data_IF_085837753841
#
_entry.id   IF_085837753841
#
_cell.length_a   1.000
_cell.length_b   1.000
_cell.length_c   1.000
_cell.angle_alpha   90.00
_cell.angle_beta   90.00
_cell.angle_gamma   90.00
#
_symmetry.space_group_name_H-M   'P 1'
#
loop_
_entity.id
_entity.type
_entity.pdbx_description
1 polymer ?
#
# COMPACT_ATOMS: atom_id res chain seq x y z
N UNK A 1 0.11 -8.63 -17.99
CA UNK A 1 0.19 -7.99 -17.04
C UNK A 1 1.60 -7.32 -16.96
N UNK A 2 2.19 -5.90 -15.85
CA UNK A 2 3.14 -5.64 -15.52
C UNK A 2 4.08 -6.81 -15.41
N UNK A 3 5.02 -7.28 -15.22
CA UNK A 3 5.50 -8.52 -15.02
C UNK A 3 6.22 -8.84 -13.81
N UNK A 4 5.49 -7.98 -12.90
CA UNK A 4 5.57 -7.82 -10.94
C UNK A 4 7.74 -7.74 -10.64
N UNK A 5 7.89 -7.07 -11.61
CA UNK A 5 9.43 -6.59 -11.68
C UNK A 5 9.93 -5.85 -10.37
N UNK A 6 10.60 -6.62 -9.25
CA UNK A 6 11.28 -5.54 -8.43
C UNK A 6 11.41 -3.99 -8.77
N UNK A 7 11.07 -2.78 -8.24
CA UNK A 7 10.56 -1.62 -8.90
C UNK A 7 9.47 -1.02 -9.69
N UNK A 8 8.74 -2.01 -10.12
CA UNK A 8 7.49 -1.81 -10.97
C UNK A 8 6.49 -0.89 -10.44
N UNK A 9 5.84 -2.20 -9.17
CA UNK A 9 5.10 -0.90 -8.77
C UNK A 9 5.34 -1.62 -6.72
N UNK A 10 5.53 -0.21 -6.41
CA UNK A 10 5.22 -0.44 -4.49
C UNK A 10 4.48 -1.08 -3.65
N UNK A 11 3.39 -1.32 -4.49
CA UNK A 11 2.78 -3.04 -3.41
C UNK A 11 3.16 -3.79 -3.90
N UNK A 12 3.74 -4.76 -5.12
CA UNK A 12 4.41 -5.80 -5.14
C UNK A 12 5.21 -5.71 -4.34
N UNK A 13 6.24 -4.61 -4.27
CA UNK A 13 7.55 -4.64 -3.95
C UNK A 13 7.70 -5.21 -2.28
N UNK A 14 6.56 -4.03 -1.59
CA UNK A 14 6.24 -4.69 0.03
C UNK A 14 5.73 -6.12 -0.29
N UNK A 15 4.47 -6.34 -0.94
CA UNK A 15 4.19 -7.68 -0.46
C UNK A 15 4.76 -8.45 -1.26
N UNK A 16 5.17 -8.70 -2.13
CA UNK A 16 5.90 -9.94 -2.51
C UNK A 16 7.30 -10.17 -2.39
N UNK A 17 8.12 -9.04 -2.93
CA UNK A 17 9.55 -8.77 -2.99
C UNK A 17 9.78 -8.48 -1.56
N UNK A 18 8.83 -8.22 -0.63
CA UNK A 18 9.57 -8.07 0.91
C UNK A 18 10.30 -6.61 1.04
N UNK A 19 10.48 -5.53 -0.07
CA UNK A 19 11.26 -4.54 0.61
C UNK A 19 10.21 -3.36 1.24
N UNK A 20 11.52 -3.02 1.81
CA UNK A 20 11.00 -1.65 2.46
C UNK A 20 11.17 -0.50 1.19
N UNK A 21 9.64 0.41 1.36
CA UNK A 21 9.73 1.37 0.20
C UNK A 21 9.41 2.41 0.92
N UNK A 22 8.30 2.64 1.52
CA UNK A 22 7.70 3.83 2.24
C UNK A 22 8.28 3.76 3.69
N UNK A 23 8.60 2.50 5.02
CA UNK A 23 9.03 2.86 6.08
C UNK A 23 8.08 1.59 6.55
N UNK A 24 8.17 1.48 8.05
CA UNK A 24 7.84 0.06 9.25
C UNK A 24 6.43 0.26 8.79
N UNK A 25 5.46 1.73 9.16
CA UNK A 25 4.36 1.69 9.18
C UNK A 25 3.55 1.53 8.47
N UNK A 26 4.03 2.20 6.94
CA UNK A 26 3.27 2.21 5.78
C UNK A 26 3.43 0.92 5.17
N UNK A 27 4.52 0.04 5.28
CA UNK A 27 4.98 -0.92 4.54
C UNK A 27 3.88 -2.05 5.52
N UNK A 28 4.14 -2.08 7.01
CA UNK A 28 3.17 -2.75 7.55
C UNK A 28 1.34 -2.61 7.04
N UNK A 29 0.82 -1.54 6.95
CA UNK A 29 -0.52 -1.21 6.36
C UNK A 29 -0.63 -1.82 5.33
N UNK A 30 0.38 -1.83 4.13
CA UNK A 30 0.37 -2.36 3.01
C UNK A 30 -0.10 -4.38 3.38
N UNK A 31 1.21 -4.56 3.75
CA UNK A 31 0.86 -6.13 3.95
C UNK A 31 -0.85 -6.19 4.89
N UNK A 32 -1.33 -5.44 5.84
CA UNK A 32 -2.61 -5.73 6.52
C UNK A 32 -3.52 -5.32 4.88
N UNK A 33 -3.45 -4.74 4.26
CA UNK A 33 -4.65 -4.38 2.87
C UNK A 33 -4.35 -5.70 2.03
N UNK A 34 -2.89 -6.53 1.70
CA UNK A 34 -3.01 -7.12 1.04
C UNK A 34 -3.68 -8.70 1.97
N UNK A 35 -3.34 -8.71 3.39
CA UNK A 35 -4.27 -10.14 4.17
C UNK A 35 -6.12 -9.70 4.19
N UNK A 36 -6.05 -8.44 3.46
CA UNK A 36 -7.82 -8.28 3.85
C UNK A 36 -8.59 -8.49 2.37
N UNK A 37 -7.75 -9.39 1.76
CA UNK A 37 -8.01 -9.24 0.10
C UNK A 37 -7.71 -8.56 -1.02
N UNK A 38 -6.54 -7.73 -0.73
CA UNK A 38 -5.40 -7.06 -1.90
C UNK A 38 -5.82 -5.88 -2.02
N UNK A 39 -4.88 -5.23 -2.43
CA UNK A 39 -4.74 -3.78 -2.76
C UNK A 39 -5.93 -3.14 -4.26
N UNK A 40 -6.62 -2.86 -4.17
CA UNK A 40 -8.05 -2.47 -5.17
C UNK A 40 -7.21 -1.04 -6.20
N UNK A 41 -7.35 -0.30 -7.18
CA UNK A 41 -6.62 0.18 -7.98
C UNK A 41 -6.33 1.45 -7.64
N UNK A 42 -7.33 2.22 -6.53
CA UNK A 42 -7.23 3.34 -5.91
C UNK A 42 -6.08 3.13 -4.84
N UNK A 43 -5.84 2.27 -4.43
CA UNK A 43 -4.55 1.72 -3.30
C UNK A 43 -3.44 2.07 -4.26
N UNK A 44 -3.37 1.14 -5.02
CA UNK A 44 -2.08 0.71 -6.03
C UNK A 44 -1.85 2.27 -6.40
N UNK A 45 -2.83 3.47 -7.16
CA UNK A 45 -2.18 4.40 -7.56
C UNK A 45 -1.72 5.43 -6.57
N UNK A 46 -2.50 5.52 -5.26
CA UNK A 46 -1.82 6.34 -4.56
C UNK A 46 -0.73 5.70 -3.98
N UNK A 47 -0.09 4.56 -3.59
CA UNK A 47 1.05 4.28 -3.83
C UNK A 47 2.54 4.85 -4.47
N UNK A 48 1.74 4.30 -5.61
CA UNK A 48 2.43 4.90 -7.07
C UNK A 48 3.09 6.36 -7.09
N UNK A 49 1.81 7.09 -6.91
CA UNK A 49 1.76 8.68 -6.51
C UNK A 49 3.10 9.33 -5.84
N UNK A 50 2.74 7.96 -4.66
CA UNK A 50 3.79 8.65 -3.75
C UNK A 50 5.23 7.88 -3.46
N UNK A 51 5.26 7.01 -3.96
CA UNK A 51 6.35 6.35 -4.16
C UNK A 51 7.57 7.03 -3.81
N UNK A 52 8.81 7.31 -2.97
CA UNK A 52 9.59 7.95 -2.45
C UNK A 52 10.73 7.76 -3.72
N UNK A 53 11.01 6.88 -4.28
CA UNK A 53 12.11 6.51 -5.44
C UNK A 53 11.49 7.20 -6.10
N UNK A 54 10.69 7.81 -6.49
CA UNK A 54 10.35 8.72 -8.02
C UNK A 54 11.20 10.07 -7.61
N UNK A 55 11.27 10.72 -6.44
CA UNK A 55 12.08 12.07 -6.02
C UNK A 55 10.74 12.93 -6.11
N UNK A 56 9.47 12.68 -6.26
CA UNK A 56 8.27 13.81 -6.40
C UNK A 56 8.55 14.47 -5.03
N UNK A 57 8.24 15.70 -5.15
CA UNK A 57 8.65 16.63 -3.90
C UNK A 57 7.13 16.42 -3.12
N UNK A 58 6.26 15.74 -3.51
CA UNK A 58 5.27 15.90 -2.63
C UNK A 58 4.56 14.65 -1.89
N UNK A 59 5.34 13.94 -1.25
CA UNK A 59 5.32 12.80 -0.85
C UNK A 59 4.71 13.26 0.52
N UNK A 60 3.79 13.34 0.89
CA UNK A 60 3.16 13.16 2.29
C UNK A 60 2.84 11.87 2.98
N UNK A 61 3.93 11.49 3.43
CA UNK A 61 3.54 9.93 4.50
C UNK A 61 2.39 10.00 5.15
N UNK A 62 2.15 10.77 5.69
CA UNK A 62 0.97 11.13 6.49
C UNK A 62 -0.64 11.01 6.42
N UNK A 63 -0.71 11.39 4.61
CA UNK A 63 -1.65 11.53 3.46
C UNK A 63 -1.65 9.67 3.18
N UNK A 64 -0.89 9.29 3.00
CA UNK A 64 -0.51 7.63 2.25
C UNK A 64 -1.30 7.04 4.27
N UNK A 65 -0.34 7.03 4.97
CA UNK A 65 -0.49 6.12 6.16
C UNK A 65 -1.84 6.52 6.63
N UNK A 66 -2.58 7.47 6.62
CA UNK A 66 -4.23 7.71 6.86
C UNK A 66 -5.15 7.13 6.34
N UNK A 67 -4.67 7.02 4.83
CA UNK A 67 -5.65 6.51 3.64
C UNK A 67 -5.89 5.05 3.87
N UNK A 68 -4.42 4.18 3.83
CA UNK A 68 -4.31 3.16 4.19
C UNK A 68 -5.33 2.41 5.44
N UNK A 69 -4.91 3.18 6.40
CA UNK A 69 -5.42 3.18 7.72
C UNK A 69 -6.67 3.05 7.69
N UNK A 70 -7.49 4.07 6.90
CA UNK A 70 -9.10 4.05 6.48
C UNK A 70 -9.40 2.98 5.94
N UNK A 71 -8.64 2.54 4.41
CA UNK A 71 -8.86 1.21 4.11
C UNK A 71 -8.99 -0.11 5.10
N UNK A 72 -7.62 -0.17 5.85
CA UNK A 72 -7.72 -0.98 6.62
C UNK A 72 -9.33 -1.53 7.48
N UNK A 73 -9.54 -0.56 7.94
CA UNK A 73 -10.38 -0.42 9.16
C UNK A 73 -12.20 -0.55 8.23
N UNK A 74 -11.89 -0.21 7.68
CA UNK A 74 -13.89 -0.45 6.34
C UNK A 74 -13.50 -1.94 5.89
N UNK A 75 -12.57 -2.15 6.13
CA UNK A 75 -12.58 -4.05 5.56
C UNK A 75 -12.55 -4.88 6.69
N UNK A 76 -11.85 -4.17 7.80
CA UNK A 76 -12.09 -4.78 9.00
C UNK A 76 -13.33 -4.60 9.86
N UNK A 77 -13.92 -3.62 9.63
CA UNK A 77 -15.92 -3.47 10.02
C UNK A 77 -16.68 -4.46 8.91
N UNK A 78 -16.25 -4.91 7.64
CA UNK A 78 -17.16 -5.84 7.40
C UNK A 78 -16.92 -7.30 7.44
N UNK A 79 -16.11 -7.80 8.58
CA UNK A 79 -15.78 -9.23 8.85
C UNK A 79 -16.21 -9.17 10.32
N UNK A 80 -17.44 -8.85 10.34
CA UNK A 80 -18.34 -9.62 11.95
C UNK A 80 -19.80 -10.28 11.43
N UNK A 81 -19.72 -11.63 11.07
CA UNK A 81 -20.46 -12.60 11.18
C UNK A 81 -21.34 -12.35 11.93
N UNK A 82 -23.22 -11.97 11.22
CA UNK A 82 -23.95 -12.48 12.53
C UNK A 82 -24.46 -13.52 12.67
#
# INVERSE_FOLDING_TARGET
MPNGKPGDNPYTDVVLHGMTVFGPVIDSLIHRVAETGGADDEVLRLLHNHDPRLGVAGCDPAAVEARLRQVVAERGRGSRPA
#
